data_IF_402821099479
#
_entry.id   IF_402821099479
#
_cell.length_a   1.000
_cell.length_b   1.000
_cell.length_c   1.000
_cell.angle_alpha   90.00
_cell.angle_beta   90.00
_cell.angle_gamma   90.00
#
_symmetry.space_group_name_H-M   'P 1'
#
loop_
_entity.id
_entity.type
_entity.pdbx_description
1 polymer ?
#
# COMPACT_ATOMS: atom_id res chain seq x y z
N UNK A 1 0.14 0.18 32.53
CA UNK A 1 0.13 -0.84 31.46
C UNK A 1 1.16 -0.79 30.69
N UNK A 2 2.08 -1.13 30.78
CA UNK A 2 3.51 -1.52 30.08
C UNK A 2 3.13 -2.50 29.29
N UNK A 3 2.45 -2.21 27.76
CA UNK A 3 2.61 -3.78 26.88
C UNK A 3 3.99 -4.34 26.23
N UNK A 4 3.75 -5.27 26.57
CA UNK A 4 5.53 -6.21 25.64
C UNK A 4 5.17 -6.11 24.49
N UNK A 5 6.03 -5.48 23.39
CA UNK A 5 6.28 -5.15 22.31
C UNK A 5 6.70 -6.66 22.24
N UNK A 6 7.65 -7.42 22.68
CA UNK A 6 7.67 -9.01 22.17
C UNK A 6 6.35 -9.90 22.20
N UNK A 7 5.41 -9.72 23.47
CA UNK A 7 4.07 -10.53 23.43
C UNK A 7 3.38 -9.75 22.41
N UNK A 8 2.85 -8.66 21.85
CA UNK A 8 2.64 -8.03 20.85
C UNK A 8 2.93 -8.39 19.12
N UNK A 9 4.23 -8.60 19.08
CA UNK A 9 5.13 -9.05 17.49
C UNK A 9 4.87 -10.52 17.30
N UNK A 10 4.81 -11.17 18.89
CA UNK A 10 4.82 -12.76 19.09
C UNK A 10 3.17 -13.36 18.44
N UNK A 11 1.85 -12.19 19.36
CA UNK A 11 0.72 -12.18 18.41
C UNK A 11 0.47 -11.91 17.17
N UNK A 12 1.16 -11.02 16.49
CA UNK A 12 0.82 -10.82 15.15
C UNK A 12 2.07 -11.68 14.55
N UNK A 13 2.76 -12.29 14.84
CA UNK A 13 3.45 -13.53 14.21
C UNK A 13 2.58 -15.04 14.39
N UNK A 14 1.92 -15.59 15.37
CA UNK A 14 0.83 -16.16 15.73
C UNK A 14 -0.14 -16.18 15.20
N UNK A 15 -0.43 -15.07 14.57
CA UNK A 15 -1.80 -14.45 13.76
C UNK A 15 -2.86 -14.74 14.64
N UNK A 16 -2.90 -14.25 15.95
CA UNK A 16 -4.09 -13.96 16.61
C UNK A 16 -4.54 -12.15 16.89
N UNK A 17 -4.06 -11.46 16.18
CA UNK A 17 -4.46 -9.96 15.74
C UNK A 17 -4.47 -10.00 14.69
N UNK A 18 -5.66 -8.93 13.82
CA UNK A 18 -5.75 -8.36 12.94
C UNK A 18 -4.63 -7.15 12.68
N UNK A 19 -3.71 -7.28 11.81
CA UNK A 19 -2.81 -6.17 11.63
C UNK A 19 -3.10 -5.76 10.29
N UNK A 20 -2.98 -4.23 10.13
CA UNK A 20 -2.90 -3.55 8.91
C UNK A 20 -2.21 -2.69 8.60
N UNK A 21 -1.37 -2.95 7.27
CA UNK A 21 -1.99 -3.43 6.13
C UNK A 21 -1.07 -4.82 5.99
N UNK A 22 -1.90 -5.78 5.82
CA UNK A 22 -2.19 -7.54 5.58
C UNK A 22 -0.48 -7.69 5.62
N UNK A 23 0.28 -8.41 6.36
CA UNK A 23 1.54 -9.20 6.28
C UNK A 23 0.99 -10.50 5.62
N UNK A 24 2.36 -10.63 4.31
CA UNK A 24 1.89 -11.63 3.60
C UNK A 24 2.96 -12.96 4.03
N UNK A 25 2.78 -13.68 3.80
CA UNK A 25 3.50 -14.91 3.78
C UNK A 25 4.64 -15.27 3.09
N UNK A 26 5.27 -15.63 3.11
CA UNK A 26 6.61 -15.72 2.76
C UNK A 26 7.28 -14.71 2.09
N UNK A 27 8.48 -15.08 1.65
CA UNK A 27 9.94 -13.95 1.53
C UNK A 27 9.76 -13.60 -0.21
N UNK A 28 8.84 -14.19 -0.63
CA UNK A 28 8.58 -14.07 -2.11
C UNK A 28 8.35 -12.49 -2.73
N UNK A 29 8.34 -11.84 -3.68
CA UNK A 29 7.65 -10.60 -4.09
C UNK A 29 6.29 -11.31 -4.53
N UNK A 30 5.48 -11.07 -4.03
CA UNK A 30 3.66 -11.26 -4.16
C UNK A 30 3.78 -12.77 -3.11
N UNK A 31 4.28 -12.33 -1.87
CA UNK A 31 3.76 -12.76 -0.78
C UNK A 31 2.23 -13.37 -0.48
N UNK A 32 1.29 -14.58 -0.51
CA UNK A 32 0.05 -15.10 -0.21
C UNK A 32 -0.30 -14.38 1.32
N UNK A 33 -1.49 -13.81 1.03
CA UNK A 33 -2.15 -13.98 2.77
C UNK A 33 -2.93 -15.20 3.09
N UNK A 34 -2.37 -15.81 2.26
CA UNK A 34 -2.97 -18.37 2.34
C UNK A 34 -2.04 -18.25 2.94
N UNK A 35 -2.09 -19.33 4.61
CA UNK A 35 -1.56 -20.58 5.16
C UNK A 35 -1.69 -21.55 5.24
N UNK A 36 -0.44 -22.26 4.80
CA UNK A 36 -0.82 -24.00 4.94
C UNK A 36 -1.83 -24.52 6.21
N UNK A 37 -2.96 -24.66 6.18
CA UNK A 37 -3.90 -25.05 7.24
C UNK A 37 -3.84 -26.86 7.49
N UNK A 38 -3.48 -27.56 6.43
CA UNK A 38 -3.04 -28.99 6.26
C UNK A 38 -3.34 -29.37 4.57
N UNK A 39 -2.99 -30.82 4.95
CA UNK A 39 -3.31 -31.57 4.00
C UNK A 39 -5.14 -31.80 3.66
N UNK A 40 -5.78 -31.60 2.35
CA UNK A 40 -6.63 -32.37 1.78
C UNK A 40 -6.81 -33.55 2.26
N UNK A 41 -7.86 -34.81 1.78
CA UNK A 41 -7.92 -35.85 1.91
C UNK A 41 -6.85 -36.69 0.70
N UNK A 42 -7.29 -35.84 0.04
CA UNK A 42 -6.60 -36.16 -1.81
C UNK A 42 -4.99 -35.50 -1.67
N UNK A 43 -4.54 -35.47 -0.27
CA UNK A 43 -2.77 -34.97 -0.05
C UNK A 43 -2.82 -33.83 -0.97
N UNK A 44 -3.36 -33.02 -1.51
CA UNK A 44 -3.39 -31.66 -1.46
C UNK A 44 -3.26 -30.27 -0.49
N UNK A 45 -2.38 -29.70 -0.73
CA UNK A 45 -2.17 -28.75 0.65
C UNK A 45 -3.19 -27.77 0.69
N UNK A 46 -3.84 -27.80 1.74
CA UNK A 46 -4.98 -27.15 1.92
C UNK A 46 -4.81 -25.54 2.96
N UNK A 47 -4.91 -24.11 1.97
CA UNK A 47 -4.99 -23.09 2.38
C UNK A 47 -5.94 -22.19 2.89
N UNK A 48 -5.55 -21.84 4.05
CA UNK A 48 -6.41 -21.07 4.78
C UNK A 48 -6.39 -19.78 4.71
N UNK A 49 -7.59 -18.78 4.42
CA UNK A 49 -7.28 -16.95 4.96
C UNK A 49 -6.65 -16.61 6.10
N UNK A 50 -5.61 -16.16 6.70
CA UNK A 50 -5.40 -15.92 8.34
C UNK A 50 -6.56 -14.47 8.32
N UNK A 51 -6.56 -14.58 9.63
CA UNK A 51 -7.17 -12.84 10.22
C UNK A 51 -7.07 -11.23 9.07
N UNK A 52 -6.06 -11.57 8.63
CA UNK A 52 -5.41 -10.25 7.82
C UNK A 52 -6.07 -10.61 6.83
N UNK A 53 -6.59 -11.16 6.23
CA UNK A 53 -7.15 -11.63 4.95
C UNK A 53 -8.51 -10.31 4.45
N UNK A 54 -9.25 -9.79 5.71
CA UNK A 54 -10.30 -8.68 5.54
C UNK A 54 -9.94 -7.67 5.56
N UNK A 55 -8.49 -7.39 5.67
CA UNK A 55 -7.94 -6.03 4.66
C UNK A 55 -6.50 -6.84 3.33
N UNK A 56 -7.04 -7.71 2.94
CA UNK A 56 -6.55 -7.77 1.40
C UNK A 56 -7.41 -7.14 0.26
N UNK A 57 -8.34 -6.41 0.79
CA UNK A 57 -9.37 -5.48 -0.08
C UNK A 57 -9.01 -4.29 -0.23
N UNK A 58 -8.34 -3.96 1.09
CA UNK A 58 -7.62 -2.51 0.99
C UNK A 58 -6.12 -2.35 0.67
N UNK A 59 -6.33 -1.02 -0.26
CA UNK A 59 -4.68 -1.03 -0.73
C UNK A 59 -4.29 0.02 0.06
N UNK A 60 -2.99 0.30 0.39
CA UNK A 60 -2.31 0.83 1.11
C UNK A 60 -1.13 1.42 0.07
N UNK A 61 -1.28 2.86 -0.46
CA UNK A 61 -0.50 3.65 -1.16
C UNK A 61 0.15 4.51 -0.37
N UNK A 62 1.53 4.71 0.40
CA UNK A 62 2.19 5.84 0.75
C UNK A 62 2.78 6.68 -0.39
N UNK A 63 2.52 7.98 -0.25
CA UNK A 63 2.86 8.79 -1.46
C UNK A 63 3.59 9.47 -0.47
N UNK A 64 4.96 9.98 -0.76
CA UNK A 64 6.11 10.91 0.23
C UNK A 64 7.15 11.62 -0.95
N UNK A 65 7.34 12.58 -0.05
CA UNK A 65 8.54 13.69 -0.58
C UNK A 65 9.39 13.47 0.17
N UNK A 66 10.51 13.31 -0.36
CA UNK A 66 11.99 13.27 0.47
C UNK A 66 12.42 14.61 0.59
N UNK A 67 12.85 15.06 1.40
CA UNK A 67 13.72 16.45 1.42
C UNK A 67 15.21 15.83 1.33
N UNK A 68 15.89 16.89 0.90
CA UNK A 68 17.24 16.95 0.85
C UNK A 68 18.25 16.70 2.56
N UNK A 69 17.75 16.51 3.57
CA UNK A 69 17.86 16.28 4.68
C UNK A 69 18.61 17.54 5.39
N UNK A 70 18.09 19.16 4.94
CA UNK A 70 18.79 20.21 5.33
C UNK A 70 17.45 21.30 5.66
N UNK A 71 16.63 21.82 4.19
CA UNK A 71 15.86 22.72 4.43
C UNK A 71 14.77 22.62 3.40
N UNK A 72 14.53 21.67 2.75
CA UNK A 72 13.88 21.02 1.48
C UNK A 72 12.76 20.00 1.73
N UNK A 73 11.91 20.22 0.91
CA UNK A 73 10.87 18.88 0.75
C UNK A 73 9.87 18.66 1.97
N UNK A 74 9.52 17.71 2.48
CA UNK A 74 8.75 17.04 3.71
C UNK A 74 9.15 16.37 4.83
N UNK A 75 9.73 17.40 5.58
CA UNK A 75 10.62 16.89 6.78
C UNK A 75 10.21 15.40 7.47
N UNK A 76 9.09 14.90 7.34
CA UNK A 76 8.27 13.62 8.22
C UNK A 76 8.07 12.74 7.53
N UNK A 77 8.07 12.65 5.44
CA UNK A 77 8.14 11.80 5.28
C UNK A 77 9.10 11.05 4.79
N UNK A 78 8.86 9.81 4.04
CA UNK A 78 9.50 8.33 4.24
C UNK A 78 9.04 7.34 3.72
N UNK A 79 9.68 6.39 2.87
CA UNK A 79 9.33 4.54 3.06
C UNK A 79 8.38 4.23 4.22
N UNK A 80 7.35 3.74 4.07
CA UNK A 80 6.55 2.90 4.70
C UNK A 80 6.97 1.64 5.21
N UNK A 81 7.44 1.55 4.13
CA UNK A 81 7.63 -0.34 4.25
C UNK A 81 8.42 -1.12 5.73
N UNK A 82 9.22 -0.28 6.64
CA UNK A 82 9.69 -0.67 7.30
C UNK A 82 8.39 -0.86 8.48
N UNK A 83 7.77 -0.07 8.97
CA UNK A 83 6.66 -0.08 9.85
C UNK A 83 5.57 -1.09 9.25
N UNK A 84 5.17 -0.67 8.12
CA UNK A 84 4.00 -1.40 7.62
C UNK A 84 4.10 -3.31 6.50
N UNK A 85 5.50 -3.25 6.47
CA UNK A 85 5.54 -4.32 5.56
C UNK A 85 5.16 -4.27 4.16
N UNK A 86 5.55 -5.20 3.30
CA UNK A 86 5.57 -5.43 1.95
C UNK A 86 4.11 -5.53 1.23
N UNK A 87 2.88 -4.63 1.68
CA UNK A 87 2.20 -4.64 1.84
C UNK A 87 1.53 -3.23 1.41
N UNK A 88 2.38 -2.37 1.57
CA UNK A 88 2.47 -0.85 1.09
C UNK A 88 3.09 -0.37 -0.09
N UNK A 89 2.59 0.01 -1.27
CA UNK A 89 2.63 0.14 -2.11
C UNK A 89 3.72 2.09 -2.12
N UNK A 90 4.67 2.04 -1.83
CA UNK A 90 5.48 3.34 -2.05
C UNK A 90 5.90 4.26 -3.17
N UNK A 91 5.02 5.38 -3.12
CA UNK A 91 5.58 6.21 -4.34
C UNK A 91 6.00 7.58 -3.85
N UNK A 92 7.54 7.77 -4.47
CA UNK A 92 8.05 9.00 -4.31
C UNK A 92 7.37 10.21 -5.41
N UNK A 93 7.69 11.26 -4.96
CA UNK A 93 7.06 12.79 -5.59
C UNK A 93 8.05 13.61 -5.31
N UNK A 94 7.86 14.23 -6.08
CA UNK A 94 8.99 15.63 -5.94
C UNK A 94 7.92 16.53 -5.68
N UNK A 95 7.49 17.64 -4.68
CA UNK A 95 6.54 18.83 -4.58
C UNK A 95 7.04 19.88 -4.96
N UNK A 96 6.82 21.06 -5.36
CA UNK A 96 7.30 22.26 -5.41
C UNK A 96 5.96 23.04 -5.09
N UNK A 97 6.09 23.90 -4.08
CA UNK A 97 5.55 25.30 -3.56
C UNK A 97 5.79 26.64 -5.03
N UNK A 98 4.80 27.52 -4.99
CA UNK A 98 5.29 28.95 -5.59
C UNK A 98 6.49 29.20 -5.56
N UNK A 99 6.55 29.13 -3.89
CA UNK A 99 8.10 29.94 -3.42
C UNK A 99 9.51 28.37 -3.26
N UNK A 100 9.40 27.76 -3.89
CA UNK A 100 10.18 26.48 -3.88
C UNK A 100 9.63 25.39 -2.97
N UNK A 101 10.77 24.44 -2.43
CA UNK A 101 10.20 23.07 -1.56
C UNK A 101 10.55 23.62 0.14
N UNK A 102 10.59 24.84 0.60
CA UNK A 102 10.70 24.97 2.08
C UNK A 102 10.06 23.84 3.00
N UNK A 103 8.59 23.38 2.87
CA UNK A 103 7.92 22.95 3.46
C UNK A 103 6.80 22.19 2.60
N UNK A 104 6.66 20.81 2.14
CA UNK A 104 5.64 20.24 1.45
C UNK A 104 4.75 19.85 2.25
N UNK A 105 4.50 19.32 3.10
CA UNK A 105 4.13 18.14 3.68
C UNK A 105 2.54 18.22 3.63
N UNK A 106 1.69 19.53 4.15
CA UNK A 106 0.53 20.03 3.46
C UNK A 106 0.31 19.87 1.39
N UNK A 107 1.35 20.12 0.53
CA UNK A 107 1.36 20.13 -0.66
C UNK A 107 0.50 18.67 -1.31
N UNK A 108 0.46 17.66 -0.95
CA UNK A 108 0.30 16.56 -1.77
C UNK A 108 -1.16 16.31 -2.23
N UNK A 109 -1.91 17.28 -1.59
CA UNK A 109 -3.33 17.29 -2.33
C UNK A 109 -3.65 18.98 -3.00
N UNK A 110 -3.06 19.91 -2.86
CA UNK A 110 -2.59 20.99 -3.46
C UNK A 110 -2.82 20.85 -4.92
N UNK A 111 -4.18 21.63 -5.18
CA UNK A 111 -3.86 21.92 -6.90
C UNK A 111 -3.02 23.30 -7.21
N UNK A 112 -2.49 24.11 -6.22
CA UNK A 112 -1.85 25.05 -6.54
C UNK A 112 -0.02 24.73 -6.61
N UNK A 113 -0.08 23.46 -6.12
CA UNK A 113 1.92 23.20 -6.25
C UNK A 113 1.62 22.18 -7.01
N UNK A 114 3.03 22.18 -7.88
CA UNK A 114 3.50 20.93 -8.77
C UNK A 114 4.57 19.96 -8.15
N UNK A 115 4.39 18.56 -9.04
CA UNK A 115 5.12 17.67 -8.58
C UNK A 115 4.96 16.32 -9.57
N UNK A 116 6.32 15.74 -9.47
CA UNK A 116 6.07 14.83 -10.39
C UNK A 116 6.88 13.31 -9.72
N UNK A 117 6.25 12.32 -9.89
CA UNK A 117 7.23 10.77 -9.97
C UNK A 117 8.18 10.78 -9.51
N UNK A 118 9.08 10.99 -9.08
CA UNK A 118 10.62 10.73 -8.97
C UNK A 118 10.99 9.42 -10.00
N UNK A 119 10.58 8.04 -9.29
CA UNK A 119 10.75 6.36 -9.86
C UNK A 119 9.71 6.25 -10.89
N UNK A 120 9.35 6.85 -11.80
CA UNK A 120 8.34 6.35 -13.11
C UNK A 120 9.09 5.00 -13.74
N UNK A 121 7.89 4.42 -13.89
CA UNK A 121 8.34 2.96 -14.89
C UNK A 121 9.28 3.02 -15.96
N UNK A 122 10.60 2.76 -16.73
CA UNK A 122 10.97 2.80 -17.49
C UNK A 122 9.96 2.80 -18.89
N UNK A 123 10.07 3.94 -19.73
CA UNK A 123 9.55 4.42 -20.80
C UNK A 123 8.04 4.84 -20.36
N UNK A 124 7.66 5.22 -19.04
CA UNK A 124 6.66 5.85 -18.81
C UNK A 124 6.80 7.09 -18.94
N UNK A 125 5.88 8.17 -19.00
CA UNK A 125 5.53 9.59 -18.93
C UNK A 125 5.86 9.73 -17.21
N UNK A 126 6.07 10.18 -16.56
CA UNK A 126 6.03 10.61 -15.34
C UNK A 126 5.00 11.43 -14.24
N UNK A 127 4.14 10.18 -13.59
CA UNK A 127 2.72 10.91 -12.93
C UNK A 127 2.79 12.08 -12.23
N UNK A 128 2.01 13.03 -12.28
CA UNK A 128 1.72 14.74 -11.54
C UNK A 128 1.52 13.79 -10.12
N UNK A 129 1.93 14.70 -9.02
CA UNK A 129 1.63 14.24 -7.55
C UNK A 129 -0.22 13.88 -7.23
N UNK A 130 -0.66 14.65 -8.37
CA UNK A 130 -2.26 14.68 -8.37
C UNK A 130 -2.56 13.74 -9.06
N UNK A 131 -1.93 13.32 -9.92
CA UNK A 131 -2.16 11.85 -10.60
C UNK A 131 -1.99 10.88 -9.86
N UNK A 132 -1.04 10.48 -9.22
CA UNK A 132 -0.58 9.49 -8.03
C UNK A 132 -1.30 9.32 -6.54
N UNK A 133 -1.61 10.58 -6.48
CA UNK A 133 -2.98 10.68 -5.30
C UNK A 133 -4.36 9.97 -5.72
N UNK A 134 -4.80 10.85 -7.28
CA UNK A 134 -6.47 10.38 -7.14
C UNK A 134 -5.94 8.74 -8.01
N UNK A 135 -4.88 8.16 -8.54
CA UNK A 135 -4.94 6.83 -8.69
C UNK A 135 -5.02 5.85 -7.35
N UNK A 136 -4.00 6.67 -6.00
CA UNK A 136 -4.22 5.94 -4.99
C UNK A 136 -5.21 5.85 -4.24
N UNK A 137 -6.29 6.74 -4.34
CA UNK A 137 -7.28 6.55 -3.49
C UNK A 137 -8.49 6.17 -4.44
N UNK A 138 -8.47 5.65 -5.85
CA UNK A 138 -9.01 4.81 -6.40
C UNK A 138 -10.29 5.58 -6.82
N UNK A 139 -10.06 7.24 -7.30
CA UNK A 139 -11.22 8.28 -7.70
C UNK A 139 -11.27 8.00 -9.22
N UNK A 140 -10.54 7.53 -10.19
CA UNK A 140 -10.88 7.34 -11.26
C UNK A 140 -11.68 6.11 -11.52
N UNK A 141 -11.83 5.38 -10.41
CA UNK A 141 -12.45 3.38 -11.00
C UNK A 141 -14.47 3.84 -11.66
N UNK A 142 -14.11 3.54 -12.90
CA UNK A 142 -15.37 3.57 -13.43
C UNK A 142 -15.59 2.09 -12.97
N UNK A 143 -17.07 1.80 -12.25
CA UNK A 143 -17.63 0.61 -11.90
C UNK A 143 -17.67 -0.23 -13.12
N UNK A 144 -17.17 -1.03 -13.33
CA UNK A 144 -17.28 -2.21 -14.45
C UNK A 144 -18.25 -2.47 -14.53
N UNK A 145 -19.53 -2.54 -15.69
CA UNK A 145 -20.04 -2.67 -15.76
C UNK A 145 -20.68 -4.10 -15.28
N UNK A 146 -21.69 -4.78 -14.14
CA UNK A 146 -22.18 -6.06 -14.32
C UNK A 146 -22.09 -6.79 -15.24
N UNK A 147 -21.17 -7.59 -15.61
CA UNK A 147 -21.73 -8.74 -16.63
C UNK A 147 -22.38 -9.52 -15.70
N UNK A 148 -23.97 -9.34 -16.24
CA UNK A 148 -25.12 -10.16 -16.24
C UNK A 148 -24.71 -11.20 -16.75
N UNK A 149 -24.87 -11.95 -15.28
CA UNK A 149 -25.15 -14.19 -15.96
C UNK A 149 -25.92 -14.20 -16.94
N UNK A 150 -24.37 -14.69 -18.13
CA UNK A 150 -25.70 -15.30 -19.30
C UNK A 150 -26.30 -16.32 -19.01
N UNK A 151 -27.72 -15.68 -19.54
CA UNK A 151 -29.06 -16.55 -19.14
C UNK A 151 -29.08 -17.81 -19.96
N UNK A 152 -28.58 -18.74 -19.08
CA UNK A 152 -28.29 -20.18 -19.80
C UNK A 152 -29.94 -20.75 -20.36
N UNK A 153 -29.48 -20.31 -21.67
CA UNK A 153 -30.92 -20.93 -22.75
C UNK A 153 -30.80 -22.90 -22.27
N UNK A 154 -32.39 -23.13 -21.62
CA UNK A 154 -32.53 -24.94 -21.55
C UNK A 154 -32.54 -25.04 -23.31
#
# INVERSE_FOLDING_TARGET
MTYDLAEFQRGIAERLFSACPPIAEGTAAGGTILYQQGRSSSGKPQRGVHHGAVFAATRWTNIFDRGNGWLTGDPISGPMTENFGPGVENVQVELRASLGRIFTHTLYWSLAATGVEVAAPAGAVPRTHLAVLRDAVDLGRKLEPSQAPATAKR
#
